data_IF_069866835808
#
_entry.id   IF_069866835808
#
_cell.length_a   1.000
_cell.length_b   1.000
_cell.length_c   1.000
_cell.angle_alpha   90.00
_cell.angle_beta   90.00
_cell.angle_gamma   90.00
#
_symmetry.space_group_name_H-M   'P 1'
#
loop_
_entity.id
_entity.type
_entity.pdbx_description
1 polymer ?
#
# COMPACT_ATOMS: atom_id res chain seq x y z
N UNK A 1 16.47 -4.50 23.12
CA UNK A 1 15.34 -3.75 23.15
C UNK A 1 14.37 -3.47 21.57
N UNK A 2 13.74 -4.25 21.26
CA UNK A 2 13.01 -4.27 19.72
C UNK A 2 12.34 -2.47 19.44
N UNK A 3 12.69 -2.91 18.51
CA UNK A 3 12.65 -1.45 17.66
C UNK A 3 11.16 -1.88 16.70
N UNK A 4 9.75 -2.00 16.78
CA UNK A 4 8.91 -1.95 16.03
C UNK A 4 8.47 -1.11 14.70
N UNK A 5 7.90 -1.14 13.59
CA UNK A 5 7.93 0.06 12.83
C UNK A 5 6.09 -0.32 12.88
N UNK A 6 5.32 0.67 13.53
CA UNK A 6 4.24 1.00 14.08
C UNK A 6 3.02 1.53 13.11
N UNK A 7 3.32 2.47 12.74
CA UNK A 7 2.56 3.20 11.57
C UNK A 7 3.59 4.06 11.10
N UNK A 8 3.14 4.60 9.45
CA UNK A 8 3.57 5.66 8.82
C UNK A 8 2.37 6.39 8.33
N UNK A 9 2.47 7.65 8.35
CA UNK A 9 1.61 8.35 7.73
C UNK A 9 1.82 8.50 6.28
N UNK A 10 0.95 8.76 5.40
CA UNK A 10 0.58 9.29 4.06
C UNK A 10 -0.07 10.48 3.88
N UNK A 11 0.27 11.54 2.89
CA UNK A 11 -0.76 12.27 3.22
C UNK A 11 -1.49 12.41 1.79
N UNK A 12 -2.94 13.08 2.22
CA UNK A 12 -4.47 12.44 1.22
C UNK A 12 -4.68 14.19 1.46
N UNK A 13 -5.25 14.03 0.40
CA UNK A 13 -6.28 15.84 0.05
C UNK A 13 -7.72 15.49 0.95
N UNK A 14 -8.20 13.95 0.65
CA UNK A 14 -9.66 14.15 0.71
C UNK A 14 -10.17 12.79 1.89
N UNK A 15 -9.64 12.83 2.73
CA UNK A 15 -9.99 12.00 4.04
C UNK A 15 -10.95 10.87 3.61
N UNK A 16 -11.76 11.31 3.70
CA UNK A 16 -13.21 10.26 3.24
C UNK A 16 -12.86 9.22 2.05
N UNK A 17 -12.39 9.57 0.95
CA UNK A 17 -12.00 9.07 -0.72
C UNK A 17 -11.40 8.27 -0.01
N UNK A 18 -10.15 8.66 0.38
CA UNK A 18 -8.41 7.53 0.83
C UNK A 18 -8.98 6.56 1.93
N UNK A 19 -10.03 6.90 3.20
CA UNK A 19 -10.59 6.03 3.75
C UNK A 19 -11.39 4.93 2.86
N UNK A 20 -11.86 5.22 1.92
CA UNK A 20 -13.35 4.32 1.16
C UNK A 20 -12.27 3.66 0.37
N UNK A 21 -11.17 4.11 -0.04
CA UNK A 21 -9.99 3.61 -1.29
C UNK A 21 -9.50 2.19 -0.31
N UNK A 22 -9.12 2.24 0.72
CA UNK A 22 -8.05 1.75 1.35
C UNK A 22 -8.87 0.71 1.80
N UNK A 23 -10.22 0.85 2.63
CA UNK A 23 -11.26 -0.03 2.62
C UNK A 23 -11.43 -0.95 1.72
N UNK A 24 -11.98 -1.00 0.55
CA UNK A 24 -12.22 -0.87 -0.80
C UNK A 24 -10.92 -2.02 -1.51
N UNK A 25 -9.68 -1.79 -0.96
CA UNK A 25 -8.52 -2.74 -1.58
C UNK A 25 -8.38 -3.73 -0.22
N UNK A 26 -9.01 -3.79 0.91
CA UNK A 26 -9.07 -4.95 1.57
C UNK A 26 -8.45 -4.85 2.63
N UNK A 27 -8.13 -3.36 3.19
CA UNK A 27 -7.44 -3.12 4.21
C UNK A 27 -8.19 -2.74 5.51
N UNK A 28 -7.86 -3.08 6.58
CA UNK A 28 -8.52 -3.19 7.62
C UNK A 28 -9.15 -1.39 8.33
N UNK A 29 -9.77 -1.20 9.30
CA UNK A 29 -10.21 -0.04 9.55
C UNK A 29 -9.59 -0.04 11.23
N UNK A 30 -8.81 0.25 11.77
CA UNK A 30 -8.44 0.46 13.06
C UNK A 30 -9.05 1.68 13.99
N UNK A 31 -8.50 3.14 13.38
CA UNK A 31 -8.95 4.30 13.99
C UNK A 31 -9.48 4.98 12.98
N UNK A 32 -10.67 6.13 13.33
CA UNK A 32 -11.12 6.90 12.72
C UNK A 32 -12.06 7.57 13.42
N UNK A 33 -11.03 8.98 14.04
CA UNK A 33 -11.54 9.98 14.74
C UNK A 33 -10.98 11.68 14.67
N UNK A 34 -12.28 11.93 14.92
CA UNK A 34 -12.19 13.57 14.70
C UNK A 34 -11.82 13.96 16.50
N UNK A 35 -10.39 14.21 15.96
CA UNK A 35 -10.21 14.82 17.82
C UNK A 35 -10.44 16.21 17.83
N UNK A 36 -10.29 17.06 17.30
CA UNK A 36 -10.94 18.36 17.19
C UNK A 36 -10.94 18.87 15.97
N UNK A 37 -11.48 20.56 16.11
CA UNK A 37 -12.01 20.92 14.07
C UNK A 37 -11.22 20.79 13.58
N UNK A 38 -9.30 21.26 13.90
CA UNK A 38 -8.54 20.88 12.73
C UNK A 38 -7.71 19.23 12.62
N UNK A 39 -7.82 18.71 13.53
CA UNK A 39 -7.36 17.44 13.14
C UNK A 39 -8.54 16.12 13.86
N UNK A 40 -8.27 15.11 12.11
CA UNK A 40 -8.96 14.04 12.44
C UNK A 40 -7.37 12.89 11.93
N UNK A 41 -7.66 11.64 12.17
CA UNK A 41 -6.71 10.57 12.33
C UNK A 41 -7.65 9.26 11.97
N UNK A 42 -7.01 8.79 11.13
CA UNK A 42 -7.31 7.29 10.35
C UNK A 42 -6.41 7.03 10.14
N UNK A 43 -6.90 5.61 10.30
CA UNK A 43 -5.39 4.18 10.45
C UNK A 43 -6.26 3.16 9.98
N UNK A 44 -5.67 2.66 8.96
CA UNK A 44 -5.67 1.51 8.23
C UNK A 44 -4.27 0.36 8.19
N UNK A 45 -5.20 -0.77 8.17
CA UNK A 45 -3.91 -1.97 8.26
C UNK A 45 -4.31 -3.04 7.45
N UNK A 46 -3.12 -3.10 6.44
CA UNK A 46 -2.94 -4.06 5.20
C UNK A 46 -3.07 -5.44 5.91
N UNK A 47 -3.92 -6.63 5.01
CA UNK A 47 -4.65 -7.94 5.42
C UNK A 47 -2.78 -8.23 6.34
N UNK A 48 -2.76 -8.94 7.11
CA UNK A 48 -1.55 -9.63 8.10
C UNK A 48 -0.47 -9.09 8.46
N UNK A 49 -0.51 -7.47 8.09
CA UNK A 49 0.20 -6.91 8.16
C UNK A 49 0.51 -6.31 10.02
N UNK A 50 1.66 -6.04 10.61
CA UNK A 50 1.81 -5.54 12.01
C UNK A 50 1.96 -4.10 11.66
N UNK A 51 2.15 -3.71 10.93
CA UNK A 51 2.20 -1.92 10.61
C UNK A 51 0.88 -1.21 9.83
N UNK A 52 0.79 -0.40 10.49
CA UNK A 52 -0.48 0.40 9.82
C UNK A 52 0.07 1.78 8.88
N UNK A 53 -1.03 2.17 8.45
CA UNK A 53 -0.66 3.32 7.51
C UNK A 53 -1.59 4.71 8.03
N UNK A 54 -1.26 5.85 8.60
CA UNK A 54 -2.56 6.57 8.75
C UNK A 54 -2.23 8.19 7.97
N UNK A 55 -3.51 8.26 8.13
CA UNK A 55 -4.34 9.58 6.97
C UNK A 55 -4.94 10.36 7.53
N UNK A 56 -5.12 11.56 7.20
CA UNK A 56 -5.69 12.61 8.35
C UNK A 56 -6.10 14.17 7.56
N UNK A 57 -6.74 14.85 8.34
CA UNK A 57 -6.25 15.95 8.78
C UNK A 57 -5.21 16.96 9.82
N UNK A 58 -4.60 17.33 9.52
CA UNK A 58 -3.62 18.11 10.55
C UNK A 58 -2.87 17.14 11.54
N UNK A 59 -1.99 16.06 10.68
CA UNK A 59 -1.60 15.44 10.72
C UNK A 59 0.13 14.99 10.73
N UNK A 60 -0.02 15.66 9.28
CA UNK A 60 0.95 15.65 8.63
C UNK A 60 1.53 16.80 7.80
N UNK A 61 2.79 17.35 7.47
CA UNK A 61 2.74 18.78 6.03
C UNK A 61 3.69 18.14 5.09
N UNK A 62 3.23 16.57 4.97
CA UNK A 62 3.82 16.46 3.36
C UNK A 62 2.83 16.87 2.54
N UNK A 63 3.38 17.13 1.43
CA UNK A 63 2.37 16.91 0.33
C UNK A 63 1.72 15.88 -0.23
N UNK A 64 0.53 16.22 -0.65
CA UNK A 64 -0.66 14.71 -0.84
C UNK A 64 0.36 14.16 -1.85
N UNK A 65 0.18 12.78 -1.98
CA UNK A 65 0.34 12.01 -2.89
C UNK A 65 1.62 11.67 -2.79
N UNK A 66 2.80 12.50 -1.98
CA UNK A 66 4.10 12.50 -1.89
C UNK A 66 4.52 11.39 -1.54
N UNK A 67 4.21 9.92 -1.05
CA UNK A 67 4.59 9.26 -0.36
C UNK A 67 4.76 7.90 -1.49
N UNK A 68 5.74 7.52 -1.80
CA UNK A 68 6.42 6.65 -2.68
C UNK A 68 6.91 5.30 -2.38
N UNK A 69 6.96 4.49 -2.90
CA UNK A 69 7.23 3.36 -2.67
C UNK A 69 7.17 2.54 -1.17
N UNK A 70 6.04 2.73 -1.02
CA UNK A 70 5.50 1.66 0.46
C UNK A 70 4.85 0.07 0.03
N UNK A 71 5.98 -0.51 0.29
CA UNK A 71 5.94 -1.92 0.13
C UNK A 71 5.25 -3.04 0.17
N UNK A 72 4.57 -3.36 0.15
CA UNK A 72 3.45 -4.60 0.62
C UNK A 72 4.27 -6.35 -0.24
N UNK A 73 4.31 -6.86 0.91
CA UNK A 73 5.11 -8.13 0.62
C UNK A 73 4.14 -9.16 0.60
N UNK A 74 3.94 -9.76 -0.87
CA UNK A 74 2.51 -10.95 -1.04
C UNK A 74 3.63 -12.27 -1.08
N UNK A 75 2.53 -13.57 -0.57
CA UNK A 75 3.62 -14.70 -1.22
C UNK A 75 3.21 -15.06 -2.66
N UNK A 76 1.87 -14.51 -3.15
CA UNK A 76 1.91 -15.01 -5.01
C UNK A 76 1.59 -13.60 -5.16
N UNK A 77 2.41 -13.14 -6.02
CA UNK A 77 2.08 -11.78 -6.68
C UNK A 77 1.28 -11.47 -7.90
N UNK A 78 0.90 -12.98 -8.49
CA UNK A 78 -0.23 -12.89 -9.66
C UNK A 78 -1.73 -12.80 -9.44
N UNK A 79 -1.94 -13.82 -7.59
CA UNK A 79 -3.04 -13.40 -7.20
C UNK A 79 -3.41 -12.67 -6.60
N UNK A 80 -2.35 -11.74 -5.83
CA UNK A 80 -2.05 -10.47 -5.20
C UNK A 80 -2.85 -9.45 -6.06
N UNK A 81 -2.22 -9.31 -7.22
CA UNK A 81 -2.81 -9.05 -8.07
C UNK A 81 -4.12 -9.05 -8.65
N UNK A 82 -4.65 -10.10 -9.08
CA UNK A 82 -5.42 -10.14 -9.70
C UNK A 82 -7.10 -9.95 -8.47
N UNK A 83 -6.78 -10.16 -7.30
CA UNK A 83 -7.33 -9.88 -5.90
C UNK A 83 -8.18 -8.37 -5.72
N UNK A 84 -6.99 -7.12 -5.87
CA UNK A 84 -6.96 -6.34 -6.21
C UNK A 84 -7.46 -5.12 -7.32
N UNK A 85 -6.99 -6.25 -8.01
CA UNK A 85 -8.05 -6.03 -9.50
C UNK A 85 -9.88 -6.33 -9.92
N UNK A 86 -9.64 -7.25 -8.66
CA UNK A 86 -11.19 -7.89 -8.63
C UNK A 86 -11.73 -6.85 -7.52
N UNK A 87 -11.15 -6.16 -6.64
CA UNK A 87 -11.87 -4.94 -5.75
C UNK A 87 -11.75 -3.77 -6.40
N UNK A 88 -11.22 -3.52 -8.20
CA UNK A 88 -11.40 -1.90 -8.52
C UNK A 88 -10.45 -1.82 -8.07
N UNK A 89 -9.30 -2.05 -7.29
CA UNK A 89 -8.47 -1.09 -8.00
C UNK A 89 -7.30 -1.08 -8.95
N UNK A 90 -7.26 0.01 -9.46
CA UNK A 90 -5.89 -0.03 -10.64
C UNK A 90 -4.45 -0.67 -10.26
N UNK A 91 -4.44 -1.52 -10.75
CA UNK A 91 -3.09 -2.27 -10.37
C UNK A 91 -2.13 -2.79 -12.00
N UNK A 92 -1.17 -2.34 -11.53
CA UNK A 92 -0.16 -2.43 -12.89
C UNK A 92 0.09 -3.81 -13.31
N UNK A 93 0.45 -4.20 -14.39
CA UNK A 93 0.79 -5.77 -14.75
C UNK A 93 2.06 -6.25 -13.65
N UNK A 94 2.25 -7.43 -13.72
CA UNK A 94 3.24 -8.05 -13.04
C UNK A 94 4.42 -7.90 -14.03
N UNK A 95 5.80 -7.61 -13.48
CA UNK A 95 6.55 -7.24 -14.11
C UNK A 95 8.12 -7.92 -12.84
N UNK A 96 9.24 -7.81 -13.88
CA UNK A 96 9.72 -8.47 -13.15
C UNK A 96 11.30 -8.17 -13.68
N UNK A 97 12.46 -7.80 -13.39
CA UNK A 97 14.40 -7.28 -14.36
C UNK A 97 14.44 -8.71 -14.87
N UNK A 98 15.27 -8.62 -15.96
CA UNK A 98 15.87 -9.17 -16.34
C UNK A 98 17.03 -8.76 -17.35
N UNK A 99 18.69 -8.44 -16.56
CA UNK A 99 19.55 -8.20 -17.14
C UNK A 99 19.26 -6.11 -17.54
N UNK A 100 18.77 -5.96 -16.08
CA UNK A 100 18.59 -4.46 -16.12
C UNK A 100 17.14 -3.77 -16.57
N UNK A 101 16.31 -4.61 -17.44
CA UNK A 101 15.65 -4.05 -18.15
C UNK A 101 13.75 -4.71 -17.12
N UNK A 102 13.07 -4.37 -17.44
CA UNK A 102 12.00 -4.15 -16.85
C UNK A 102 11.28 -5.19 -17.70
N UNK A 103 10.26 -6.58 -17.69
CA UNK A 103 10.20 -7.63 -18.36
C UNK A 103 8.70 -8.01 -18.29
N UNK A 104 7.74 -7.65 -18.60
CA UNK A 104 6.24 -8.46 -18.45
C UNK A 104 6.31 -10.07 -17.84
N UNK A 105 5.31 -10.10 -16.80
CA UNK A 105 5.24 -11.34 -16.40
C UNK A 105 6.04 -11.21 -14.83
N UNK A 106 5.65 -12.11 -14.02
CA UNK A 106 5.98 -12.77 -12.82
C UNK A 106 8.13 -13.19 -12.97
N UNK A 107 8.87 -12.91 -12.61
CA UNK A 107 10.27 -13.58 -13.00
C UNK A 107 10.04 -15.16 -12.73
N UNK A 108 10.46 -15.98 -14.01
CA UNK A 108 10.30 -17.34 -14.57
C UNK A 108 10.97 -18.25 -12.77
N UNK A 109 11.48 -17.89 -12.22
CA UNK A 109 11.67 -18.74 -10.84
C UNK A 109 11.12 -18.39 -9.74
N UNK A 110 10.41 -17.23 -9.43
CA UNK A 110 9.56 -16.87 -8.32
C UNK A 110 10.33 -16.55 -7.41
N UNK A 111 11.36 -16.25 -7.50
CA UNK A 111 12.39 -16.13 -6.16
C UNK A 111 12.01 -14.86 -5.40
N UNK A 112 12.42 -14.33 -4.41
CA UNK A 112 11.77 -14.03 -3.24
C UNK A 112 12.54 -12.16 -3.68
N UNK A 113 11.67 -11.44 -3.98
CA UNK A 113 11.80 -10.01 -4.49
C UNK A 113 12.50 -9.63 -5.77
N UNK A 114 11.83 -10.48 -6.82
CA UNK A 114 11.86 -10.35 -8.14
C UNK A 114 10.94 -10.44 -9.08
N UNK A 115 9.59 -10.09 -8.29
CA UNK A 115 8.41 -9.69 -8.88
C UNK A 115 7.95 -8.85 -8.45
N UNK A 116 7.25 -7.98 -9.05
CA UNK A 116 6.72 -6.34 -8.38
C UNK A 116 5.52 -6.37 -9.54
N UNK A 117 4.12 -5.56 -8.96
CA UNK A 117 3.19 -4.38 -9.66
C UNK A 117 3.28 -2.98 -8.35
N UNK A 118 2.47 -2.50 -9.06
CA UNK A 118 2.17 -1.28 -7.65
C UNK A 118 1.03 -0.94 -8.54
N UNK A 119 0.36 -0.30 -7.34
CA UNK A 119 -0.70 0.97 -7.56
C UNK A 119 -0.77 1.77 -6.69
N UNK A 120 -1.84 2.96 -7.03
CA UNK A 120 -1.43 4.54 -6.59
C UNK A 120 -3.08 4.48 -5.85
N UNK A 121 -3.17 5.58 -4.63
CA UNK A 121 -4.43 5.60 -3.78
C UNK A 121 -4.26 6.78 -5.16
N UNK A 122 -6.15 7.19 -4.36
CA UNK A 122 -6.30 8.72 -5.48
C UNK A 122 -5.66 10.14 -5.75
N UNK A 123 -4.88 10.06 -4.05
CA UNK A 123 -3.60 11.59 -4.32
C UNK A 123 -2.00 10.86 -5.19
N UNK A 124 -2.39 10.08 -5.30
CA UNK A 124 -1.45 9.11 -6.24
C UNK A 124 -0.01 8.77 -5.23
N UNK A 125 0.20 8.09 -4.03
CA UNK A 125 0.91 8.06 -2.97
C UNK A 125 0.13 6.22 -3.75
N UNK A 126 2.02 6.07 -3.92
CA UNK A 126 2.98 4.66 -4.56
C UNK A 126 2.67 3.80 -3.38
N UNK A 127 2.13 2.26 -3.36
CA UNK A 127 2.40 0.82 -3.74
C UNK A 127 3.11 0.48 -4.14
N UNK A 128 3.91 -0.71 -3.67
CA UNK A 128 4.43 -1.40 -4.37
C UNK A 128 4.43 -3.16 -3.93
N UNK A 129 3.42 -4.12 -5.00
CA UNK A 129 3.47 -5.49 -4.23
C UNK A 129 4.46 -6.32 -4.73
N UNK A 130 4.87 -6.90 -3.69
CA UNK A 130 6.55 -7.48 -4.38
C UNK A 130 6.27 -8.30 -3.55
N UNK A 131 7.00 -9.85 -4.64
CA UNK A 131 6.93 -11.09 -4.15
C UNK A 131 7.93 -11.83 -3.02
N UNK A 132 7.46 -12.22 -1.90
CA UNK A 132 8.24 -12.82 -0.77
C UNK A 132 8.06 -14.04 -0.80
N UNK A 133 8.58 -15.68 0.03
CA UNK A 133 7.77 -16.12 -0.16
C UNK A 133 8.64 -16.79 1.31
N UNK A 134 8.35 -16.57 2.63
CA UNK A 134 8.55 -16.79 3.82
C UNK A 134 8.11 -17.52 4.59
N UNK A 135 8.62 -19.04 4.53
CA UNK A 135 7.90 -20.45 4.74
C UNK A 135 8.88 -20.54 6.34
#
# INVERSE_FOLDING_TARGET
MDFKLELVLIPVTDVDRARDFYLRAGFGLDVDTQVNDQMRVVQVTPPGSACSVGFGTGITKAAPGSAQGLHLVVSDIVAARDELAGRQVQVSEVRHLESGRWVPGPHPQRGNYESFADFADPDGNVWVLQEVNRT
#
